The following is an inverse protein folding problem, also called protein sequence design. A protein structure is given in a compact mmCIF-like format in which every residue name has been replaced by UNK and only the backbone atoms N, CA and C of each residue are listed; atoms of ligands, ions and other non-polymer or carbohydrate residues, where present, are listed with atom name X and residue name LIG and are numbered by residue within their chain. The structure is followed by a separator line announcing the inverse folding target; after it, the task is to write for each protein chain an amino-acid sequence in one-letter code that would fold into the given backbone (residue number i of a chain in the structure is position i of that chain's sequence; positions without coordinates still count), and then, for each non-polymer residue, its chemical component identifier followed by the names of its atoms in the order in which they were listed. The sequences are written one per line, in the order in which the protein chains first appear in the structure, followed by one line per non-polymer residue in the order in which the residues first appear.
data_IF_620131651770
#
_entry.id   IF_620131651770
#
_cell.length_a   1.000
_cell.length_b   1.000
_cell.length_c   1.000
_cell.angle_alpha   90.00
_cell.angle_beta   90.00
_cell.angle_gamma   90.00
#
_symmetry.space_group_name_H-M   'P 1'
#
loop_
_entity.id
_entity.type
_entity.pdbx_description
1 polymer ?
#
# COMPACT_ATOMS: atom_id res chain seq x y z
N UNK A 1 -3.25 -9.97 14.90
CA UNK A 1 -2.00 -9.12 14.44
C UNK A 1 -2.79 -8.02 14.85
N UNK A 2 -1.28 -7.01 15.42
CA UNK A 2 -2.45 -5.48 16.18
C UNK A 2 -1.04 -5.15 14.73
N UNK A 3 -0.84 -3.70 14.03
CA UNK A 3 -0.37 -3.33 13.24
C UNK A 3 -0.08 -3.78 11.79
N UNK A 4 -1.02 -4.21 11.45
CA UNK A 4 -1.32 -4.31 9.74
C UNK A 4 -1.74 -3.29 8.65
N UNK A 5 -2.55 -2.69 9.33
CA UNK A 5 -2.71 -1.26 8.79
C UNK A 5 -2.24 0.12 9.16
N UNK A 6 -2.29 0.53 8.21
CA UNK A 6 -1.86 2.32 8.25
C UNK A 6 -2.84 3.49 7.68
N UNK A 7 -2.87 4.81 8.20
CA UNK A 7 -3.77 5.79 7.93
C UNK A 7 -2.65 6.19 6.72
N UNK A 8 -3.36 6.23 5.62
CA UNK A 8 -2.58 7.14 4.68
C UNK A 8 -3.05 8.53 5.04
N UNK A 9 -1.84 9.70 5.42
CA UNK A 9 -2.36 10.76 5.59
C UNK A 9 -1.32 12.17 4.67
N UNK A 10 -2.11 13.03 4.55
CA UNK A 10 -1.78 14.48 4.17
C UNK A 10 -2.12 15.73 5.30
N UNK A 11 -1.14 16.21 5.91
CA UNK A 11 -1.33 16.72 6.70
C UNK A 11 -2.09 16.16 8.21
N UNK A 12 -3.03 16.81 8.30
CA UNK A 12 -4.40 16.43 9.15
C UNK A 12 -5.45 15.23 8.89
N UNK A 13 -5.13 15.52 7.26
CA UNK A 13 -6.40 14.44 6.78
C UNK A 13 -5.99 13.37 6.18
N UNK A 14 -6.44 12.22 6.57
CA UNK A 14 -6.57 10.86 6.21
C UNK A 14 -7.26 10.67 5.21
N UNK A 15 -6.50 9.95 3.88
CA UNK A 15 -7.28 9.55 2.47
C UNK A 15 -7.35 8.03 2.22
N UNK A 16 -7.62 7.30 2.79
CA UNK A 16 -7.23 5.90 3.04
C UNK A 16 -6.61 5.47 3.84
N UNK A 17 -6.28 4.20 3.27
CA UNK A 17 -5.04 3.01 4.47
C UNK A 17 -4.42 1.91 3.26
N UNK A 18 -3.71 1.59 4.07
CA UNK A 18 -2.52 0.71 3.57
C UNK A 18 -2.61 -0.46 4.30
N UNK A 19 -3.27 -1.97 4.26
CA UNK A 19 -3.28 -2.94 4.47
C UNK A 19 -2.35 -3.94 4.05
N UNK A 20 -1.82 -4.52 5.00
CA UNK A 20 -0.90 -6.05 4.90
C UNK A 20 -1.84 -7.45 5.49
N UNK A 21 -1.99 -8.20 4.71
CA UNK A 21 -3.04 -9.13 4.57
C UNK A 21 -2.07 -10.46 4.03
N UNK A 22 -1.96 -11.90 5.34
CA UNK A 22 -1.61 -13.35 4.66
C UNK A 22 -2.31 -13.83 4.11
N UNK A 23 -1.89 -14.40 2.74
CA UNK A 23 -3.06 -15.52 2.15
C UNK A 23 -2.56 -16.67 2.16
N UNK A 24 -3.17 -17.06 3.45
CA UNK A 24 -2.73 -18.83 3.81
C UNK A 24 -2.55 -19.98 2.60
N UNK A 25 -3.91 -19.79 1.72
CA UNK A 25 -3.58 -21.42 0.60
C UNK A 25 -2.76 -20.28 -0.51
N UNK A 26 -2.54 -19.52 -1.33
CA UNK A 26 -1.45 -19.22 -1.73
C UNK A 26 0.18 -18.72 -0.86
N UNK A 27 0.40 -18.85 0.22
CA UNK A 27 1.37 -18.23 1.30
C UNK A 27 2.37 -17.60 0.52
N UNK A 28 1.25 -15.81 0.03
CA UNK A 28 1.39 -14.58 -0.54
C UNK A 28 1.24 -13.80 0.73
N UNK A 29 1.72 -12.87 1.00
CA UNK A 29 1.86 -11.59 1.42
C UNK A 29 0.75 -10.47 0.70
N UNK A 30 -0.02 -9.68 0.77
CA UNK A 30 -1.06 -8.86 -0.02
C UNK A 30 -0.77 -7.99 0.65
N UNK A 31 -0.40 -6.67 -0.14
CA UNK A 31 -0.60 -5.11 0.55
C UNK A 31 -1.89 -4.60 -0.64
N UNK A 32 -2.72 -3.94 0.33
CA UNK A 32 -3.65 -3.11 -0.78
C UNK A 32 -4.14 -1.54 -0.27
N UNK A 33 -3.58 -0.79 -1.19
CA UNK A 33 -4.45 0.73 -0.58
C UNK A 33 -5.61 0.70 -0.60
N UNK A 34 -6.37 0.89 0.13
CA UNK A 34 -7.93 1.70 -0.21
C UNK A 34 -8.50 2.75 0.11
N UNK A 35 -8.92 3.71 -1.35
CA UNK A 35 -9.36 4.87 -0.80
C UNK A 35 -10.46 5.29 -0.27
N UNK A 36 -10.69 6.34 0.83
CA UNK A 36 -11.83 6.56 1.60
C UNK A 36 -12.12 7.96 1.06
N UNK A 37 -10.90 8.94 0.86
CA UNK A 37 -11.50 9.67 -0.01
C UNK A 37 -11.29 9.94 -1.29
N UNK A 38 -11.58 10.84 -2.35
CA UNK A 38 -12.01 10.84 -3.31
C UNK A 38 -12.42 9.45 -4.05
N UNK A 39 -12.64 8.50 -3.62
CA UNK A 39 -13.55 7.18 -4.01
C UNK A 39 -14.37 7.26 -5.19
N UNK A 40 -14.03 6.53 -5.92
CA UNK A 40 -14.86 6.50 -7.29
C UNK A 40 -14.02 7.17 -8.19
N UNK A 41 -13.38 8.70 -8.14
CA UNK A 41 -12.23 9.47 -9.15
C UNK A 41 -11.15 8.27 -9.00
N UNK A 42 -11.03 8.30 -10.56
CA UNK A 42 -9.32 7.72 -10.75
C UNK A 42 -8.38 8.59 -10.14
N UNK A 43 -7.45 8.41 -9.34
CA UNK A 43 -6.21 9.07 -8.75
C UNK A 43 -4.93 7.64 -8.67
N UNK A 44 -4.02 8.79 -8.70
CA UNK A 44 -2.71 8.13 -8.67
C UNK A 44 -2.40 7.26 -6.98
N UNK A 45 -2.54 6.09 -7.27
CA UNK A 45 -2.51 5.05 -5.88
C UNK A 45 -1.50 4.18 -6.21
N UNK A 46 -0.80 3.96 -5.22
CA UNK A 46 0.28 2.67 -5.39
C UNK A 46 0.70 1.64 -3.86
N UNK A 47 0.27 0.58 -4.16
CA UNK A 47 0.68 -0.39 -2.87
C UNK A 47 2.37 -1.02 -2.55
N UNK A 48 2.64 -0.99 -2.10
CA UNK A 48 4.44 -1.44 -1.95
C UNK A 48 4.40 -2.22 -0.63
N UNK A 49 4.72 -3.68 -1.11
CA UNK A 49 5.15 -4.76 -0.50
C UNK A 49 6.48 -4.68 -0.60
N UNK A 50 7.02 -4.69 0.70
CA UNK A 50 9.14 -4.52 0.61
C UNK A 50 9.49 -5.94 1.74
N UNK A 51 10.57 -6.59 0.63
CA UNK A 51 10.56 -7.82 1.80
C UNK A 51 12.38 -7.61 2.33
N UNK A 52 12.42 -7.93 3.35
CA UNK A 52 13.87 -7.67 3.74
C UNK A 52 14.68 -8.86 3.27
N UNK A 53 15.78 -8.35 2.94
CA UNK A 53 17.14 -9.03 2.04
C UNK A 53 16.87 -9.20 0.86
N UNK A 54 15.22 -8.65 0.24
CA UNK A 54 14.90 -9.27 -1.42
C UNK A 54 14.85 -7.67 -2.22
N UNK A 55 13.54 -7.50 -3.02
CA UNK A 55 13.23 -6.77 -3.58
C UNK A 55 12.13 -6.25 -2.97
N UNK A 56 11.22 -5.56 -3.97
CA UNK A 56 9.89 -4.65 -3.45
C UNK A 56 8.66 -5.09 -4.93
N UNK A 57 7.23 -5.76 -4.15
CA UNK A 57 6.54 -5.96 -5.04
C UNK A 57 5.42 -4.55 -4.99
N UNK A 58 5.03 -4.09 -6.43
CA UNK A 58 4.57 -2.60 -6.64
C UNK A 58 3.03 -3.07 -7.55
N UNK A 59 2.29 -2.04 -7.15
CA UNK A 59 1.25 -1.89 -8.37
C UNK A 59 0.72 -0.51 -7.73
N UNK A 60 0.93 0.28 -8.91
CA UNK A 60 1.99 0.24 -9.86
C UNK A 60 3.37 0.27 -9.69
N UNK A 61 4.39 -0.52 -10.78
CA UNK A 61 5.43 -0.13 -10.95
C UNK A 61 6.06 1.26 -10.27
N UNK A 62 5.47 2.70 -10.33
CA UNK A 62 5.75 3.60 -10.29
C UNK A 62 4.37 4.59 -9.71
N UNK A 63 4.24 5.21 -8.48
CA UNK A 63 2.88 6.13 -8.31
C UNK A 63 2.39 6.69 -9.32
N UNK A 64 3.43 7.41 -10.30
CA UNK A 64 2.43 8.03 -11.43
C UNK A 64 1.81 6.98 -12.77
N UNK A 65 2.32 5.89 -12.75
CA UNK A 65 1.73 4.98 -13.87
C UNK A 65 0.80 4.76 -14.05
N UNK A 66 -0.58 4.71 -12.94
CA UNK A 66 -1.55 3.99 -13.03
C UNK A 66 -2.37 4.68 -12.49
N UNK A 67 -3.79 5.52 -12.53
CA UNK A 67 -4.62 6.28 -11.55
C UNK A 67 -5.92 4.64 -11.17
N UNK A 68 -6.13 5.02 -10.24
CA UNK A 68 -7.26 3.77 -9.40
C UNK A 68 -8.40 4.35 -9.10
N UNK A 69 -9.64 3.88 -9.28
CA UNK A 69 -10.98 5.08 -8.46
C UNK A 69 -11.28 4.70 -7.20
N UNK A 70 -10.65 2.90 -6.49
CA UNK A 70 -11.04 2.84 -5.42
C UNK A 70 -10.05 2.17 -4.87
N UNK A 71 -8.71 1.58 -5.11
CA UNK A 71 -7.64 0.66 -4.70
C UNK A 71 -7.06 0.51 -5.47
N UNK A 72 -5.08 0.03 -4.89
CA UNK A 72 -4.38 -0.39 -5.82
C UNK A 72 -3.81 -1.85 -5.08
N UNK A 73 -3.37 -2.60 -5.28
CA UNK A 73 -2.85 -3.91 -4.34
C UNK A 73 -1.86 -4.73 -5.29
N UNK A 74 -0.73 -4.68 -4.24
CA UNK A 74 0.18 -5.74 -4.91
C UNK A 74 0.34 -6.83 -3.89
N UNK A 75 0.80 -8.01 -4.93
CA UNK A 75 1.02 -9.34 -4.27
C UNK A 75 2.24 -9.98 -4.25
N UNK A 76 2.95 -10.33 -3.06
CA UNK A 76 4.50 -10.60 -3.46
C UNK A 76 4.38 -11.83 -2.66
N UNK A 77 5.87 -12.77 -2.74
CA UNK A 77 6.32 -14.03 -1.82
C UNK A 77 7.23 -13.34 -0.97
N UNK A 78 7.07 -13.66 0.16
CA UNK A 78 7.57 -13.07 1.38
C UNK A 78 8.80 -14.36 1.65
N UNK A 79 9.10 -15.59 1.05
CA UNK A 79 9.78 -16.70 1.08
C UNK A 79 10.61 -16.87 2.40
N UNK A 80 9.54 -16.88 3.48
CA UNK A 80 10.19 -17.22 4.95
C UNK A 80 10.51 -15.43 5.78
N UNK A 81 11.35 -14.76 4.70
CA UNK A 81 11.74 -13.73 4.78
C UNK A 81 10.57 -12.52 5.79
N UNK A 82 10.98 -11.34 6.80
CA UNK A 82 9.90 -10.42 7.05
C UNK A 82 9.61 -9.78 5.96
N UNK A 83 8.49 -8.96 5.84
CA UNK A 83 7.79 -7.89 5.16
C UNK A 83 7.62 -6.55 5.78
N UNK A 84 7.96 -5.69 4.84
CA UNK A 84 7.20 -4.14 5.08
C UNK A 84 6.12 -4.12 3.91
N UNK A 85 5.09 -2.97 4.33
CA UNK A 85 3.90 -2.36 3.91
C UNK A 85 4.09 -0.85 3.50
N UNK A 86 3.62 -0.46 2.41
CA UNK A 86 3.75 1.06 2.34
C UNK A 86 3.19 1.28 1.30
N UNK A 87 2.10 2.42 1.08
CA UNK A 87 0.87 2.81 0.60
C UNK A 87 0.98 4.52 0.21
N UNK A 88 0.61 4.53 -0.89
CA UNK A 88 0.37 6.16 -1.51
C UNK A 88 -0.87 6.39 -2.00
N UNK A 89 -1.68 7.57 -1.72
CA UNK A 89 -2.87 8.01 -2.57
C UNK A 89 -2.73 9.84 -3.19
N UNK A 90 -2.70 10.21 -3.64
CA UNK A 90 -2.66 11.53 -4.70
C UNK A 90 -3.97 11.84 -4.48
N UNK A 91 -4.50 13.46 -4.63
CA UNK A 91 -5.59 14.18 -4.71
C UNK A 91 -4.80 15.12 -6.73
N UNK A 92 -5.50 14.36 -7.18
CA UNK A 92 -5.32 15.20 -8.90
C UNK A 92 -6.48 16.44 -8.86
N UNK A 93 -6.81 16.66 -7.86
CA UNK A 93 -8.28 17.76 -7.96
C UNK A 93 -7.30 19.26 -7.48
N UNK A 94 -6.65 19.15 -6.82
CA UNK A 94 -6.01 20.69 -6.21
C UNK A 94 -4.60 21.00 -6.69
N UNK A 95 -4.17 20.07 -5.94
CA UNK A 95 -2.42 20.77 -6.36
C UNK A 95 -1.49 18.81 -5.67
N UNK A 96 -2.08 17.78 -6.34
CA UNK A 96 -0.93 16.59 -6.67
C UNK A 96 -0.44 16.34 -5.37
N UNK A 97 -0.66 16.83 -4.16
CA UNK A 97 -1.21 16.48 -2.37
C UNK A 97 -0.77 14.75 -2.57
N UNK A 98 0.14 14.33 -1.73
CA UNK A 98 0.95 13.10 -1.69
C UNK A 98 0.23 12.73 -0.19
N UNK A 99 -0.41 11.41 -0.03
CA UNK A 99 -1.25 10.89 1.33
C UNK A 99 -0.04 9.94 1.42
N UNK A 100 0.85 9.64 2.02
CA UNK A 100 1.73 8.15 1.70
C UNK A 100 1.28 7.25 3.78
N UNK A 101 1.54 6.61 3.81
CA UNK A 101 1.79 5.64 5.19
C UNK A 101 2.68 4.49 4.93
N UNK A 102 3.93 4.17 5.69
CA UNK A 102 4.44 2.76 5.66
C UNK A 102 4.66 2.57 7.34
N UNK A 103 4.74 1.19 7.48
CA UNK A 103 4.69 0.94 8.41
C UNK A 103 6.40 0.95 8.70
N UNK A 104 7.02 0.72 8.38
CA UNK A 104 8.75 1.06 8.92
C UNK A 104 9.18 0.05 9.50
N UNK A 105 8.37 -1.29 9.82
CA UNK A 105 9.22 -2.45 10.31
C UNK A 105 8.59 -3.22 9.64
N UNK A 106 9.48 -4.16 9.70
CA UNK A 106 9.14 -5.39 8.82
C UNK A 106 8.60 -6.46 10.07
N UNK A 107 6.98 -7.25 9.78
CA UNK A 107 6.16 -8.19 10.14
C UNK A 107 6.15 -9.11 8.87
N UNK A 108 5.24 -10.91 9.46
CA UNK A 108 5.38 -11.65 9.00
C UNK A 108 6.33 -12.57 8.27
N UNK A 109 7.05 -12.73 9.32
CA UNK A 109 8.60 -13.19 9.29
C UNK A 109 8.36 -15.13 9.31
N UNK A 110 8.39 -15.77 8.18
CA UNK A 110 8.16 -17.07 7.95
C UNK A 110 7.02 -17.25 7.40
#
# INVERSE_FOLDING_TARGET
MKDNKRALRNGGSTWGYVWLMWNRGLQKNCVAVIKTAYAGTPTYTQAILHVKGGGAYRDPGTLTRKKYRYFAAAIGYGKGECVDFEGHTTDTRRDYGIASARRGKFMNCG
#
